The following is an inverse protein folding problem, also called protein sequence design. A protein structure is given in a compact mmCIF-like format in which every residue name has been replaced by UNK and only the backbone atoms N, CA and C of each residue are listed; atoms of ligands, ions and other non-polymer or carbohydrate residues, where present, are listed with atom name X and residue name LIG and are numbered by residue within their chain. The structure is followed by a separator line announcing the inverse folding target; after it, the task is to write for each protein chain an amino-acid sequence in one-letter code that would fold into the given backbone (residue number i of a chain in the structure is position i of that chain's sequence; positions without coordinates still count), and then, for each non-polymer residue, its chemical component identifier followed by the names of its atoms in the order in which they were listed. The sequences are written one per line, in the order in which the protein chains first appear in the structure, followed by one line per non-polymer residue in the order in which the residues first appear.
data_IF_594878619688
#
_entry.id   IF_594878619688
#
_cell.length_a   1.000
_cell.length_b   1.000
_cell.length_c   1.000
_cell.angle_alpha   90.00
_cell.angle_beta   90.00
_cell.angle_gamma   90.00
#
_symmetry.space_group_name_H-M   'P 1'
#
loop_
_entity.id
_entity.type
_entity.pdbx_description
1 polymer ?
#
# COMPACT_ATOMS: atom_id res chain seq x y z
N UNK A 1 -3.64 50.40 0.85
CA UNK A 1 -2.65 48.80 0.46
C UNK A 1 -3.29 48.09 1.71
N UNK A 2 -4.38 47.01 1.03
CA UNK A 2 -4.21 45.84 1.72
C UNK A 2 -3.33 44.88 1.99
N UNK A 3 -2.41 44.61 3.52
CA UNK A 3 -2.00 43.45 3.45
C UNK A 3 -3.18 42.10 3.89
N UNK A 4 -2.81 41.45 3.24
CA UNK A 4 -3.62 40.36 2.96
C UNK A 4 -3.55 39.61 4.35
N UNK A 5 -4.25 38.72 4.49
CA UNK A 5 -4.59 38.27 5.84
C UNK A 5 -4.29 36.71 5.52
N UNK A 6 -3.08 36.32 6.73
CA UNK A 6 -2.39 34.98 6.36
C UNK A 6 -3.46 34.33 7.33
N UNK A 7 -4.15 33.25 6.31
CA UNK A 7 -4.56 32.58 6.79
C UNK A 7 -3.96 31.07 7.72
N UNK A 8 -4.07 31.43 8.81
CA UNK A 8 -3.61 30.51 9.74
C UNK A 8 -4.33 28.88 10.33
N UNK A 9 -3.05 28.07 9.46
CA UNK A 9 -3.41 26.82 9.87
C UNK A 9 -3.65 26.30 10.65
N UNK A 10 -4.50 25.00 10.96
CA UNK A 10 -4.83 24.33 12.23
C UNK A 10 -3.92 23.97 12.82
N UNK A 11 -3.16 23.81 14.19
CA UNK A 11 -2.50 23.12 14.79
C UNK A 11 -2.88 21.57 14.82
N UNK A 12 -1.94 20.57 14.61
CA UNK A 12 -2.05 19.03 14.67
C UNK A 12 -2.98 19.05 15.70
N UNK A 13 -4.04 17.61 15.41
CA UNK A 13 -5.13 17.40 16.54
C UNK A 13 -4.74 16.97 17.09
N UNK A 14 -5.40 17.21 18.74
CA UNK A 14 -4.56 16.37 19.98
C UNK A 14 -4.78 14.81 19.59
N UNK A 15 -5.23 14.56 18.70
CA UNK A 15 -4.83 13.40 18.19
C UNK A 15 -3.24 12.71 17.66
N UNK A 16 -2.62 14.17 17.43
CA UNK A 16 -0.88 14.01 17.37
C UNK A 16 -0.57 13.38 15.78
N UNK A 17 -1.73 13.70 14.38
CA UNK A 17 -1.27 13.20 13.17
C UNK A 17 -1.75 14.39 12.45
N UNK A 18 -1.44 14.36 11.12
CA UNK A 18 -2.06 15.34 10.21
C UNK A 18 -3.14 14.82 10.45
N UNK A 19 -4.25 15.60 9.56
CA UNK A 19 -5.43 15.34 8.97
C UNK A 19 -6.22 16.30 8.79
N UNK A 20 -6.75 16.40 7.39
CA UNK A 20 -6.88 17.43 6.54
C UNK A 20 -8.90 17.14 6.21
N UNK A 21 -9.06 16.00 6.38
CA UNK A 21 -10.43 15.76 6.59
C UNK A 21 -11.03 14.82 7.42
N UNK A 22 -12.29 15.45 8.67
CA UNK A 22 -12.58 14.61 9.65
C UNK A 22 -12.79 13.34 9.22
N UNK A 23 -13.05 12.68 10.01
CA UNK A 23 -14.14 11.63 10.17
C UNK A 23 -15.66 11.64 9.62
N UNK A 24 -15.93 12.75 9.97
CA UNK A 24 -17.56 13.59 9.73
C UNK A 24 -17.35 13.98 8.31
N UNK A 25 -16.45 14.03 7.35
CA UNK A 25 -16.13 14.39 5.98
C UNK A 25 -15.99 16.21 6.56
N UNK A 26 -15.63 16.54 7.23
CA UNK A 26 -15.07 18.07 7.26
C UNK A 26 -14.02 18.44 7.00
N UNK A 27 -13.65 19.07 6.19
CA UNK A 27 -12.27 19.48 5.52
C UNK A 27 -12.16 20.47 6.41
N UNK A 28 -10.54 20.08 6.53
CA UNK A 28 -9.60 21.39 7.03
C UNK A 28 -8.12 22.13 6.48
N UNK A 29 -8.42 23.26 5.93
CA UNK A 29 -7.72 23.61 4.67
C UNK A 29 -6.62 23.15 4.66
N UNK A 30 -5.56 23.17 5.86
CA UNK A 30 -4.32 23.88 6.19
C UNK A 30 -3.93 23.13 7.27
N UNK A 31 -3.06 22.16 7.71
CA UNK A 31 -2.50 21.62 8.96
C UNK A 31 -1.06 21.78 8.98
N UNK A 32 -0.36 22.77 10.54
CA UNK A 32 1.38 22.99 10.72
C UNK A 32 1.60 22.37 11.92
N UNK A 33 2.95 21.43 11.12
CA UNK A 33 3.01 20.46 12.11
C UNK A 33 4.23 21.27 13.08
N UNK A 34 4.53 20.76 14.29
CA UNK A 34 5.51 22.04 15.14
C UNK A 34 6.75 21.68 14.48
N UNK A 35 6.74 21.05 14.11
CA UNK A 35 8.57 21.55 12.90
C UNK A 35 8.19 22.61 11.68
N UNK A 36 6.78 23.27 11.81
CA UNK A 36 6.79 24.31 10.84
C UNK A 36 5.87 24.14 9.03
N UNK A 37 6.22 22.20 9.35
CA UNK A 37 5.70 21.99 7.90
C UNK A 37 4.07 22.24 7.53
N UNK A 38 3.27 22.80 6.47
CA UNK A 38 2.45 22.72 6.17
C UNK A 38 1.82 22.06 5.32
N UNK A 39 0.86 21.18 5.64
CA UNK A 39 0.61 20.39 4.42
C UNK A 39 -1.22 20.74 4.34
N UNK A 40 -1.13 20.76 2.98
CA UNK A 40 -2.86 20.96 2.44
C UNK A 40 -2.83 20.42 0.90
N UNK A 41 -3.42 20.40 0.61
CA UNK A 41 -3.89 19.86 -1.19
C UNK A 41 -5.04 20.70 -1.66
N UNK A 42 -4.79 20.95 -2.94
CA UNK A 42 -5.92 22.22 -3.80
C UNK A 42 -6.15 21.46 -4.86
N UNK A 43 -7.19 20.37 -4.42
CA UNK A 43 -7.99 19.10 -5.73
C UNK A 43 -8.94 19.86 -6.10
N UNK A 44 -9.08 19.56 -7.50
CA UNK A 44 -10.75 19.79 -8.62
C UNK A 44 -10.93 19.08 -8.21
N UNK A 45 -12.72 19.13 -7.92
CA UNK A 45 -14.05 18.69 -8.06
C UNK A 45 -13.80 17.14 -8.24
N UNK A 46 -13.23 17.37 -9.34
CA UNK A 46 -13.12 15.92 -10.41
C UNK A 46 -12.00 14.90 -9.94
N UNK A 47 -10.80 15.54 -9.39
CA UNK A 47 -9.93 14.99 -8.53
C UNK A 47 -9.93 14.32 -7.27
N UNK A 48 -11.03 14.93 -6.03
CA UNK A 48 -12.11 14.52 -5.41
C UNK A 48 -12.78 13.24 -5.68
N UNK A 49 -13.35 13.21 -7.06
CA UNK A 49 -14.20 12.44 -7.52
C UNK A 49 -13.58 10.94 -7.86
N UNK A 50 -12.15 11.22 -8.15
CA UNK A 50 -11.52 10.17 -8.68
C UNK A 50 -10.85 9.30 -7.82
N UNK A 51 -10.00 10.01 -6.64
CA UNK A 51 -10.29 9.26 -4.61
C UNK A 51 -11.23 8.64 -4.49
N UNK A 52 -12.47 8.88 -4.74
CA UNK A 52 -13.31 8.53 -4.44
C UNK A 52 -13.39 7.26 -5.09
N UNK A 53 -14.05 7.12 -6.88
CA UNK A 53 -13.81 6.25 -7.27
C UNK A 53 -12.35 5.23 -7.28
N UNK A 54 -11.39 5.26 -6.84
CA UNK A 54 -10.25 4.69 -6.35
C UNK A 54 -10.48 3.79 -5.30
N UNK A 55 -11.00 4.58 -3.99
CA UNK A 55 -11.54 3.92 -2.81
C UNK A 55 -12.15 3.10 -2.51
N UNK A 56 -13.73 3.24 -3.72
CA UNK A 56 -14.50 2.61 -3.64
C UNK A 56 -14.19 1.00 -4.80
N UNK A 57 -13.29 1.29 -5.88
CA UNK A 57 -12.74 -0.12 -6.55
C UNK A 57 -11.95 -0.78 -5.74
N UNK A 58 -11.00 -0.14 -5.63
CA UNK A 58 -10.28 -1.04 -4.31
C UNK A 58 -10.72 -1.75 -3.34
N UNK A 59 -11.63 -1.39 -2.42
CA UNK A 59 -12.60 -2.32 -1.49
C UNK A 59 -13.48 -3.13 -2.45
N UNK A 60 -14.26 -3.08 -3.27
CA UNK A 60 -14.81 -3.95 -3.91
C UNK A 60 -13.83 -5.17 -4.27
N UNK A 61 -12.45 -4.74 -5.17
CA UNK A 61 -12.13 -6.11 -6.17
C UNK A 61 -11.34 -6.78 -4.66
N UNK A 62 -11.08 -6.19 -3.18
CA UNK A 62 -10.59 -6.46 -2.27
C UNK A 62 -11.68 -7.65 -1.64
N UNK A 63 -12.71 -7.29 -1.47
CA UNK A 63 -14.27 -7.67 -1.45
C UNK A 63 -14.21 -8.92 -1.71
N UNK A 64 -14.34 -8.94 -2.84
CA UNK A 64 -14.44 -9.96 -4.31
C UNK A 64 -13.45 -11.19 -4.14
N UNK A 65 -12.16 -10.98 -3.93
CA UNK A 65 -11.29 -11.50 -3.51
C UNK A 65 -11.86 -12.44 -2.36
N UNK A 66 -11.92 -12.05 -1.34
CA UNK A 66 -12.62 -12.66 0.09
C UNK A 66 -13.64 -13.67 0.06
N UNK A 67 -14.37 -13.44 -0.94
CA UNK A 67 -15.81 -14.18 -1.27
C UNK A 67 -14.98 -15.63 -2.48
N UNK A 68 -14.35 -14.92 -3.40
CA UNK A 68 -13.58 -16.37 -4.04
C UNK A 68 -12.58 -16.82 -3.21
N UNK A 69 -11.98 -16.21 -1.97
CA UNK A 69 -11.51 -17.35 -0.97
C UNK A 69 -11.75 -17.98 -0.08
N UNK A 70 -13.30 -17.67 -0.42
CA UNK A 70 -14.24 -18.55 0.52
C UNK A 70 -14.72 -19.87 0.03
N UNK A 71 -14.99 -19.41 -1.68
CA UNK A 71 -15.71 -20.29 -2.22
C UNK A 71 -14.53 -21.42 -2.60
N UNK A 72 -13.15 -21.44 -2.48
CA UNK A 72 -12.03 -22.10 -2.71
C UNK A 72 -11.00 -22.11 -3.83
N UNK A 73 -11.24 -20.76 -4.20
CA UNK A 73 -10.63 -20.42 -6.16
C UNK A 73 -9.42 -20.00 -5.42
N UNK A 74 -9.19 -19.37 -4.23
CA UNK A 74 -7.96 -18.91 -3.81
C UNK A 74 -7.60 -19.69 -2.41
N UNK A 75 -6.13 -19.60 -2.67
CA UNK A 75 -5.32 -20.29 -1.13
C UNK A 75 -5.56 -19.23 -0.41
N UNK A 76 -4.97 -18.03 -0.37
CA UNK A 76 -5.20 -17.21 0.84
C UNK A 76 -5.18 -15.60 0.95
N UNK A 77 -6.25 -15.01 1.10
CA UNK A 77 -6.48 -13.37 0.63
C UNK A 77 -5.70 -12.39 2.13
N UNK A 78 -5.16 -11.67 1.74
CA UNK A 78 -5.00 -10.49 2.57
C UNK A 78 -5.34 -9.27 2.52
N UNK A 79 -6.44 -9.49 2.92
CA UNK A 79 -7.65 -8.26 2.86
C UNK A 79 -7.03 -7.03 3.39
N UNK A 80 -7.15 -5.44 2.23
CA UNK A 80 -7.20 -4.51 2.43
C UNK A 80 -7.99 -3.50 3.72
N UNK A 81 -9.02 -4.00 3.86
CA UNK A 81 -10.50 -3.63 4.23
C UNK A 81 -9.90 -2.59 5.19
N UNK A 82 -10.22 -1.08 5.18
CA UNK A 82 -9.89 0.18 6.16
C UNK A 82 -8.86 0.83 6.18
N UNK A 83 -8.05 0.21 5.51
CA UNK A 83 -6.71 0.85 4.17
C UNK A 83 -6.58 1.73 3.30
N UNK A 84 -7.85 1.29 2.88
CA UNK A 84 -7.90 1.90 1.24
C UNK A 84 -7.32 3.76 1.31
N UNK A 85 -7.94 4.43 2.03
CA UNK A 85 -6.96 5.84 1.94
C UNK A 85 -5.58 5.75 2.38
N UNK A 86 -4.78 5.34 3.03
CA UNK A 86 -3.54 5.14 3.23
C UNK A 86 -2.84 4.65 2.05
N UNK A 87 -3.36 3.46 1.21
CA UNK A 87 -2.82 3.23 0.25
C UNK A 87 -3.03 4.32 -1.64
N UNK A 88 -4.42 4.63 -1.49
CA UNK A 88 -4.54 5.22 -2.70
C UNK A 88 -4.43 6.37 -2.27
N UNK A 89 -4.60 7.57 -1.13
CA UNK A 89 -3.51 8.62 -0.82
C UNK A 89 -2.00 8.32 -1.33
N UNK A 90 -1.20 7.58 -0.71
CA UNK A 90 0.46 7.41 -0.92
C UNK A 90 0.21 7.03 -2.53
N UNK A 91 -0.28 6.18 -2.98
CA UNK A 91 -0.26 5.64 -4.04
C UNK A 91 -0.34 6.83 -5.45
N UNK A 92 -0.97 7.98 -5.24
CA UNK A 92 -1.72 9.27 -5.98
C UNK A 92 -0.75 10.38 -5.91
N UNK A 93 0.02 9.80 -4.85
CA UNK A 93 1.53 10.85 -4.89
C UNK A 93 2.46 10.90 -5.36
N UNK A 94 2.59 9.33 -5.71
CA UNK A 94 3.60 9.01 -6.51
C UNK A 94 3.75 9.58 -8.08
N UNK A 95 4.95 9.65 -8.33
CA UNK A 95 5.14 9.86 -9.61
C UNK A 95 5.36 9.21 -10.50
N UNK A 96 5.05 8.86 -11.86
CA UNK A 96 5.31 8.19 -12.84
C UNK A 96 6.95 7.17 -12.46
N UNK A 97 8.12 8.03 -12.10
CA UNK A 97 9.15 7.35 -12.32
C UNK A 97 9.14 6.69 -11.00
N UNK A 98 8.86 7.26 -9.83
CA UNK A 98 8.88 6.82 -8.52
C UNK A 98 8.95 5.24 -8.37
N UNK A 99 9.51 4.80 -7.68
CA UNK A 99 9.90 3.46 -7.61
C UNK A 99 9.35 2.91 -6.28
N UNK A 100 8.10 2.29 -6.09
CA UNK A 100 7.32 1.62 -5.10
C UNK A 100 7.74 0.25 -4.38
N UNK A 101 8.14 -0.18 -3.51
CA UNK A 101 8.73 -1.13 -2.92
C UNK A 101 7.34 -2.03 -1.89
N UNK A 102 6.41 -2.96 -2.64
CA UNK A 102 5.29 -3.26 -1.16
C UNK A 102 5.56 -4.47 -0.35
N UNK A 103 5.06 -4.61 0.34
CA UNK A 103 4.67 -6.08 0.94
C UNK A 103 3.40 -7.21 0.46
N UNK A 104 2.43 -7.77 1.04
CA UNK A 104 1.69 -8.76 0.39
C UNK A 104 0.35 -7.61 0.36
N UNK A 105 0.02 -6.85 0.98
CA UNK A 105 -1.42 -6.05 1.23
C UNK A 105 -1.80 -4.89 0.47
N UNK A 106 -0.33 -4.17 -0.12
CA UNK A 106 -0.74 -3.03 -1.12
C UNK A 106 -1.71 -3.15 -2.66
N UNK A 107 -2.71 -3.85 -2.89
CA UNK A 107 -3.50 -3.91 -3.91
C UNK A 107 -4.02 -2.39 -4.37
N UNK A 108 -4.29 -1.44 -3.39
CA UNK A 108 -4.66 -0.64 -3.38
C UNK A 108 -3.34 0.66 -4.37
N UNK A 109 -2.26 0.50 -4.12
CA UNK A 109 -0.77 1.29 -4.65
C UNK A 109 -0.83 0.57 -5.71
N UNK A 110 -0.93 -0.71 -5.69
CA UNK A 110 -1.46 -1.68 -7.36
C UNK A 110 -2.13 -1.13 -8.26
N UNK A 111 -3.21 -0.88 -7.70
CA UNK A 111 -4.36 -0.55 -8.05
C UNK A 111 -4.01 0.66 -9.28
N UNK A 112 -3.07 1.97 -8.35
CA UNK A 112 -2.83 3.13 -8.61
C UNK A 112 -1.82 3.38 -9.46
N UNK A 113 -0.80 2.78 -9.42
CA UNK A 113 0.28 1.90 -10.44
C UNK A 113 -0.29 1.46 -12.24
N UNK A 114 -1.63 1.18 -12.13
CA UNK A 114 -2.10 1.13 -13.38
C UNK A 114 -2.05 -0.81 -13.49
N UNK A 115 -1.57 -1.49 -12.45
CA UNK A 115 -1.30 -2.84 -12.68
C UNK A 115 -2.97 -3.44 -12.36
N UNK A 116 -3.04 -4.37 -13.52
CA UNK A 116 -4.13 -5.09 -13.73
C UNK A 116 -4.43 -6.11 -12.20
N UNK A 117 -5.53 -5.87 -11.61
CA UNK A 117 -5.71 -6.34 -10.35
C UNK A 117 -5.92 -7.77 -10.16
N UNK A 118 -6.04 -8.47 -11.47
CA UNK A 118 -5.69 -10.08 -11.19
C UNK A 118 -4.39 -10.62 -11.34
N UNK A 119 -3.12 -9.99 -11.36
CA UNK A 119 -1.98 -9.91 -11.17
C UNK A 119 -1.92 -11.01 -9.73
N UNK A 120 -2.06 -10.09 -9.19
CA UNK A 120 -1.75 -11.40 -7.57
C UNK A 120 -2.71 -12.11 -7.27
N UNK A 121 -3.85 -12.32 -7.88
CA UNK A 121 -4.59 -13.70 -7.75
C UNK A 121 -4.22 -14.79 -8.28
N UNK A 122 -3.11 -14.68 -9.56
CA UNK A 122 -2.25 -16.00 -9.52
C UNK A 122 -1.44 -16.37 -8.32
N UNK A 123 -0.58 -15.36 -7.56
CA UNK A 123 -0.12 -15.95 -6.35
C UNK A 123 -0.68 -16.82 -5.49
N UNK A 124 -1.67 -15.64 -5.20
CA UNK A 124 -2.99 -15.86 -4.13
C UNK A 124 -3.87 -17.03 -4.33
N UNK A 125 -3.83 -17.30 -5.67
CA UNK A 125 -4.33 -19.06 -5.69
C UNK A 125 -3.61 -19.77 -5.89
N UNK A 126 -2.05 -19.82 -6.11
CA UNK A 126 -0.84 -20.59 -6.68
C UNK A 126 -0.63 -21.17 -7.61
N UNK A 127 -1.31 -20.18 -8.69
CA UNK A 127 -1.16 -20.62 -9.95
C UNK A 127 0.15 -20.23 -11.12
N UNK A 128 0.34 -19.45 -10.40
CA UNK A 128 1.90 -18.88 -10.84
C UNK A 128 2.63 -18.52 -9.72
N UNK A 129 3.93 -17.86 -9.92
CA UNK A 129 4.62 -17.28 -8.70
C UNK A 129 4.30 -15.84 -8.45
N UNK A 130 3.51 -15.31 -9.24
CA UNK A 130 2.87 -13.80 -9.13
C UNK A 130 3.57 -12.91 -10.01
N UNK A 131 3.57 -11.40 -9.96
CA UNK A 131 3.78 -10.86 -10.36
C UNK A 131 3.54 -9.64 -11.74
N UNK A 132 4.52 -9.08 -12.48
CA UNK A 132 4.47 -8.17 -13.36
C UNK A 132 5.44 -7.45 -13.88
N UNK A 133 6.14 -6.41 -14.47
CA UNK A 133 7.43 -5.97 -14.88
C UNK A 133 7.51 -4.97 -14.03
N UNK A 134 8.13 -5.00 -12.77
CA UNK A 134 8.71 -3.80 -11.64
C UNK A 134 9.44 -2.52 -12.72
N UNK A 135 10.31 -2.64 -13.60
CA UNK A 135 10.40 -1.26 -14.84
C UNK A 135 9.51 -0.87 -14.93
N UNK A 136 8.29 -1.29 -15.57
CA UNK A 136 7.08 -1.00 -16.35
C UNK A 136 6.15 -0.06 -15.15
N UNK A 137 6.28 -1.05 -14.12
CA UNK A 137 4.95 -0.01 -13.55
C UNK A 137 5.74 0.43 -12.22
N UNK A 138 6.75 0.31 -12.32
CA UNK A 138 7.40 1.27 -10.79
C UNK A 138 7.21 0.80 -9.59
N UNK A 139 6.71 -0.46 -9.74
CA UNK A 139 6.61 -1.10 -8.25
C UNK A 139 6.81 -2.56 -8.07
N UNK A 140 7.67 -2.76 -7.00
CA UNK A 140 8.00 -4.31 -7.17
C UNK A 140 7.07 -5.38 -7.06
N UNK A 141 7.75 -6.68 -7.09
CA UNK A 141 6.90 -7.58 -6.60
C UNK A 141 6.51 -7.58 -5.26
N UNK A 142 5.61 -8.16 -4.84
CA UNK A 142 5.13 -8.39 -3.41
C UNK A 142 6.08 -9.40 -3.00
N UNK A 143 6.79 -8.80 -1.75
CA UNK A 143 7.51 -10.16 -0.89
C UNK A 143 6.51 -10.21 0.54
N UNK A 144 6.76 -11.15 0.86
CA UNK A 144 6.53 -12.22 1.62
C UNK A 144 6.99 -12.11 2.79
N UNK A 145 8.37 -12.28 2.81
CA UNK A 145 9.35 -11.97 3.76
C UNK A 145 9.03 -10.72 4.58
N UNK A 146 8.57 -10.59 5.49
CA UNK A 146 8.02 -9.53 6.70
C UNK A 146 9.78 -8.64 6.88
N UNK A 147 9.76 -7.04 6.57
CA UNK A 147 10.62 -6.35 6.30
C UNK A 147 11.98 -6.53 5.34
N UNK A 148 11.66 -7.56 4.60
CA UNK A 148 13.09 -7.64 3.37
C UNK A 148 13.17 -6.26 2.19
N UNK A 149 11.81 -6.05 1.99
CA UNK A 149 11.52 -4.72 0.91
C UNK A 149 12.52 -3.84 1.32
N UNK A 150 12.42 -3.53 2.91
CA UNK A 150 13.40 -1.72 3.31
C UNK A 150 14.18 -1.59 2.51
N UNK A 151 14.93 -3.01 3.10
CA UNK A 151 16.61 -2.83 2.51
C UNK A 151 16.67 -3.20 1.21
N UNK A 152 15.97 -3.92 0.24
CA UNK A 152 15.56 -3.94 -1.02
C UNK A 152 15.70 -2.42 -1.72
N UNK A 153 14.84 -1.87 -1.16
CA UNK A 153 14.16 -0.31 -1.52
C UNK A 153 15.49 0.29 -0.72
N UNK A 154 16.28 0.70 0.00
CA UNK A 154 17.49 0.93 0.52
C UNK A 154 18.06 1.73 -0.71
N UNK A 155 18.51 -0.22 -1.08
CA UNK A 155 20.02 0.00 -2.22
C UNK A 155 19.34 0.07 -3.09
N UNK A 156 18.26 0.25 -3.89
CA UNK A 156 17.61 0.91 -5.25
C UNK A 156 17.53 2.44 -4.89
N UNK A 157 17.01 3.13 -3.62
CA UNK A 157 17.15 4.32 -3.16
C UNK A 157 18.66 5.20 -3.36
N UNK A 158 19.73 4.24 -2.81
CA UNK A 158 21.15 4.44 -3.18
C UNK A 158 21.49 4.66 -4.54
N UNK A 159 21.38 3.17 -5.08
CA UNK A 159 21.63 3.16 -6.61
C UNK A 159 20.45 5.10 -7.49
N UNK A 160 19.39 5.06 -7.14
CA UNK A 160 18.76 6.46 -7.88
C UNK A 160 20.60 7.71 -7.50
N UNK A 161 20.55 7.82 -6.29
CA UNK A 161 22.02 8.60 -6.14
C UNK A 161 22.88 8.35 -7.21
N UNK A 162 23.48 7.25 -6.92
CA UNK A 162 24.61 6.59 -7.64
C UNK A 162 24.48 7.49 -9.09
N UNK A 163 23.05 6.60 -9.94
CA UNK A 163 22.40 7.25 -11.05
C UNK A 163 22.11 8.74 -11.41
N UNK A 164 22.68 9.66 -10.65
CA UNK A 164 22.59 11.13 -10.71
C UNK A 164 21.05 11.46 -10.62
N UNK A 165 19.92 11.14 -10.29
CA UNK A 165 18.47 11.32 -10.15
C UNK A 165 18.59 11.34 -9.08
N UNK A 166 18.63 12.16 -8.46
CA UNK A 166 18.69 13.27 -6.82
C UNK A 166 19.25 14.49 -6.91
N UNK A 167 18.06 15.51 -6.81
CA UNK A 167 18.12 16.80 -6.54
C UNK A 167 18.19 17.63 -8.19
N UNK A 168 17.54 16.98 -9.45
CA UNK A 168 17.41 17.14 -10.39
C UNK A 168 15.93 17.74 -10.78
N UNK A 169 14.95 18.41 -11.71
CA UNK A 169 14.00 18.42 -11.63
C UNK A 169 13.33 17.02 -12.20
N UNK A 170 13.78 16.35 -12.97
CA UNK A 170 13.26 14.55 -13.35
C UNK A 170 13.47 13.66 -12.01
N UNK A 171 13.98 14.41 -10.85
CA UNK A 171 14.24 13.30 -9.79
C UNK A 171 13.43 12.56 -9.54
N UNK A 172 13.88 10.85 -9.26
CA UNK A 172 13.34 9.74 -8.57
C UNK A 172 13.33 9.45 -6.77
N UNK A 173 12.19 9.33 -6.71
CA UNK A 173 12.00 8.84 -5.15
C UNK A 173 11.64 7.55 -5.19
N UNK A 174 12.27 6.80 -4.27
CA UNK A 174 11.55 5.70 -3.72
C UNK A 174 10.55 5.64 -2.08
N UNK A 175 9.66 4.87 -2.57
CA UNK A 175 9.40 4.38 -1.14
C UNK A 175 8.67 2.51 -0.87
N UNK A 176 8.73 2.29 0.65
CA UNK A 176 9.00 1.27 0.89
C UNK A 176 7.52 1.46 2.24
N UNK A 177 6.82 0.25 1.39
CA UNK A 177 5.60 -0.16 2.62
C UNK A 177 5.97 -0.79 3.37
N UNK A 178 5.52 -1.14 4.31
CA UNK A 178 5.42 -2.03 5.71
C UNK A 178 4.62 -1.73 6.73
N UNK A 179 3.81 -2.95 7.51
CA UNK A 179 3.16 -2.51 8.92
C UNK A 179 3.68 -2.62 9.87
N UNK A 180 2.96 -1.85 10.96
CA UNK A 180 3.58 -2.05 12.23
C UNK A 180 4.43 -3.20 12.98
N UNK A 181 4.02 -4.61 12.79
CA UNK A 181 4.49 -5.58 13.38
C UNK A 181 6.39 -6.21 12.47
N UNK A 182 6.49 -5.48 11.10
CA UNK A 182 7.82 -5.40 10.80
C UNK A 182 8.57 -4.38 10.92
N UNK A 183 7.98 -3.27 12.18
CA UNK A 183 9.13 -2.70 12.77
C UNK A 183 9.84 -3.44 13.27
N UNK A 184 9.72 -4.38 14.06
CA UNK A 184 10.02 -5.00 14.76
C UNK A 184 11.22 -6.10 14.09
N UNK A 185 11.42 -5.93 13.20
CA UNK A 185 12.59 -6.43 12.33
C UNK A 185 13.82 -6.04 12.11
N UNK A 186 14.99 -6.83 12.14
CA UNK A 186 16.28 -6.48 11.80
C UNK A 186 16.23 -5.16 10.59
N UNK A 187 16.11 -6.11 9.49
CA UNK A 187 16.10 -5.09 8.65
C UNK A 187 15.85 -3.89 8.01
N UNK A 188 14.25 -3.87 8.93
CA UNK A 188 13.27 -2.42 8.87
C UNK A 188 14.21 -1.44 10.00
N UNK A 189 15.04 -1.70 10.32
CA UNK A 189 15.97 -0.98 11.83
C UNK A 189 17.27 -1.11 10.82
N UNK A 190 17.87 -1.51 10.09
CA UNK A 190 19.30 -1.45 9.16
C UNK A 190 18.74 -0.67 7.99
N UNK A 191 17.74 -0.61 7.67
CA UNK A 191 17.29 0.39 6.65
C UNK A 191 17.10 1.81 6.52
N UNK A 192 16.91 1.79 7.96
CA UNK A 192 16.77 3.26 8.31
C UNK A 192 18.21 3.64 9.26
N UNK A 193 18.65 2.95 9.25
CA UNK A 193 20.69 3.30 9.64
C UNK A 193 20.95 3.76 8.20
N UNK A 194 20.63 2.85 6.99
CA UNK A 194 21.78 2.69 5.77
C UNK A 194 21.31 4.44 5.06
N UNK A 195 19.38 4.47 5.31
CA UNK A 195 18.68 5.42 4.52
C UNK A 195 19.11 6.88 5.26
N UNK A 196 19.52 7.11 6.78
CA UNK A 196 20.00 8.22 7.31
C UNK A 196 21.58 8.47 7.12
N UNK A 197 22.41 7.76 6.81
CA UNK A 197 23.89 7.49 6.42
C UNK A 197 24.23 8.28 5.18
N UNK A 198 23.39 7.61 4.26
CA UNK A 198 23.63 7.55 2.98
C UNK A 198 22.42 8.82 2.21
N UNK A 199 21.66 9.27 3.12
CA UNK A 199 20.82 10.36 2.75
C UNK A 199 20.12 9.89 1.69
N UNK A 200 19.94 9.01 1.59
CA UNK A 200 18.41 8.09 0.53
C UNK A 200 17.73 8.91 0.24
N UNK A 201 16.82 8.91 -0.84
CA UNK A 201 16.05 9.50 -1.67
C UNK A 201 15.03 8.63 -1.44
N UNK A 202 14.28 7.75 -0.23
CA UNK A 202 13.45 6.96 0.28
C UNK A 202 12.70 7.57 1.36
N UNK A 203 10.83 7.20 1.44
CA UNK A 203 10.07 7.63 2.04
C UNK A 203 9.51 5.53 2.55
N UNK A 204 9.95 5.80 3.69
CA UNK A 204 9.19 4.88 4.35
C UNK A 204 7.74 5.12 4.75
N UNK A 205 6.78 3.96 4.19
CA UNK A 205 5.46 4.06 4.61
C UNK A 205 4.68 2.88 5.50
N UNK A 206 4.99 3.46 6.82
CA UNK A 206 4.14 2.34 7.67
C UNK A 206 2.97 2.38 8.15
N UNK A 207 1.89 1.22 7.14
CA UNK A 207 0.72 0.90 7.52
C UNK A 207 0.13 0.37 8.95
N UNK A 208 -0.03 1.08 9.73
CA UNK A 208 -0.13 0.55 11.36
C UNK A 208 -1.74 0.68 11.60
N UNK A 209 -1.90 -0.73 11.49
CA UNK A 209 -3.07 -1.34 11.43
C UNK A 209 -3.21 -1.75 12.79
N UNK A 210 -2.65 -1.74 13.67
CA UNK A 210 -2.84 -1.40 14.98
C UNK A 210 -2.58 -3.08 15.54
N UNK A 211 -2.15 -4.10 14.43
CA UNK A 211 -1.92 -5.35 14.78
C UNK A 211 -1.19 -6.52 13.70
N UNK A 212 0.15 -7.21 14.26
CA UNK A 212 0.72 -7.93 14.22
C UNK A 212 -0.15 -9.30 14.06
N UNK A 213 -0.95 -9.93 13.04
CA UNK A 213 -1.60 -10.75 13.46
C UNK A 213 -2.45 -10.55 14.50
N UNK A 214 -2.33 -11.31 15.63
CA UNK A 214 -2.98 -11.39 16.50
C UNK A 214 -2.19 -10.42 17.46
N UNK A 215 -0.82 -10.04 17.09
CA UNK A 215 -0.32 -9.08 18.70
C UNK A 215 -0.46 -7.96 18.69
N UNK A 216 -1.16 -7.31 19.11
CA UNK A 216 -1.35 -5.38 19.41
C UNK A 216 -0.03 -5.18 19.64
N UNK A 217 -0.30 -3.33 19.14
CA UNK A 217 0.45 -2.56 18.88
C UNK A 217 1.37 -2.03 20.02
N UNK A 218 1.20 -2.34 21.39
CA UNK A 218 0.86 -2.19 22.29
C UNK A 218 2.55 -3.15 23.17
N UNK A 219 2.45 -4.43 22.16
CA UNK A 219 3.10 -5.48 22.67
C UNK A 219 4.19 -5.17 21.56
N UNK A 220 4.07 -4.45 20.40
CA UNK A 220 5.30 -4.39 19.51
C UNK A 220 6.04 -3.61 19.49
N UNK A 221 5.69 -2.27 20.35
CA UNK A 221 6.33 -0.62 20.48
C UNK A 221 5.65 -0.01 21.80
N UNK A 222 6.48 0.51 22.65
CA UNK A 222 6.27 1.61 23.59
C UNK A 222 6.25 2.84 23.28
N UNK A 223 6.48 2.88 22.24
CA UNK A 223 6.69 4.40 21.45
C UNK A 223 5.71 4.93 20.29
N UNK A 224 4.99 5.74 19.31
CA UNK A 224 4.72 5.83 18.05
C UNK A 224 5.78 5.69 17.05
N UNK A 225 5.01 4.82 16.14
CA UNK A 225 6.43 4.63 15.88
C UNK A 225 7.15 5.55 14.16
N UNK A 226 6.37 6.81 14.15
CA UNK A 226 6.98 8.21 13.54
C UNK A 226 7.79 8.44 13.82
N UNK A 227 8.04 8.50 15.77
CA UNK A 227 9.22 9.25 16.46
C UNK A 227 10.30 7.95 16.26
N UNK A 228 10.52 7.04 16.03
CA UNK A 228 11.36 6.25 15.73
C UNK A 228 12.32 6.85 14.57
N UNK A 229 12.02 7.76 13.70
CA UNK A 229 13.17 8.03 12.94
C UNK A 229 13.75 8.58 14.03
N UNK A 230 13.88 9.81 14.08
CA UNK A 230 14.00 10.75 15.05
C UNK A 230 15.62 10.26 15.82
N UNK A 231 15.44 9.15 15.85
CA UNK A 231 16.55 8.23 16.55
C UNK A 231 17.55 7.60 15.56
N UNK A 232 17.51 7.80 14.59
CA UNK A 232 18.33 7.72 12.79
C UNK A 232 18.54 8.87 12.51
N UNK A 233 17.93 10.31 13.02
CA UNK A 233 18.46 12.13 12.18
C UNK A 233 17.98 12.02 10.76
N UNK A 234 16.79 11.36 10.65
CA UNK A 234 15.41 11.74 9.75
C UNK A 234 14.38 11.65 10.49
N UNK A 235 13.35 12.73 9.21
CA UNK A 235 12.32 13.16 9.76
C UNK A 235 10.70 11.96 10.17
N UNK A 236 10.21 12.19 10.72
CA UNK A 236 9.03 11.32 11.33
C UNK A 236 7.69 11.81 11.21
N UNK A 237 6.92 11.39 10.56
CA UNK A 237 5.52 12.15 10.51
C UNK A 237 4.19 11.11 10.53
N UNK A 238 3.29 11.38 11.56
CA UNK A 238 2.37 10.63 11.73
C UNK A 238 1.16 11.25 10.74
N UNK A 239 0.30 10.56 10.36
CA UNK A 239 -1.04 10.80 9.09
C UNK A 239 -2.17 9.73 10.06
N UNK A 240 -3.63 10.61 9.57
CA UNK A 240 -5.11 9.59 9.84
C UNK A 240 -4.30 9.29 8.62
N UNK A 241 -4.94 7.34 8.69
CA UNK A 241 -4.54 6.63 7.31
C UNK A 241 -5.28 6.25 6.94
N UNK A 242 -6.74 6.99 7.50
CA UNK A 242 -8.22 6.40 7.20
C UNK A 242 -8.51 8.31 6.11
N UNK A 243 -7.59 9.04 6.30
CA UNK A 243 -7.56 10.51 5.38
C UNK A 243 -6.77 10.68 4.30
N UNK A 244 -7.40 10.31 3.02
CA UNK A 244 -7.51 10.28 2.14
C UNK A 244 -6.19 11.58 1.51
N UNK A 245 -7.05 12.12 1.88
CA UNK A 245 -6.76 14.03 1.87
C UNK A 245 -5.02 14.22 2.39
N UNK A 246 -5.10 14.02 3.75
CA UNK A 246 -3.57 13.94 4.38
C UNK A 246 -2.92 12.80 4.06
N UNK A 247 -2.82 11.62 3.71
CA UNK A 247 -2.18 10.50 3.56
C UNK A 247 -1.70 10.90 1.84
N UNK A 248 -2.09 11.16 0.87
CA UNK A 248 -2.00 11.87 0.12
C UNK A 248 -0.56 13.38 0.38
N UNK A 249 -1.17 14.43 0.72
CA UNK A 249 -0.64 15.65 1.11
C UNK A 249 0.72 15.20 1.96
N UNK A 250 1.09 13.96 2.61
CA UNK A 250 2.17 13.78 3.20
C UNK A 250 3.30 13.23 2.68
N UNK A 251 2.46 12.26 1.96
CA UNK A 251 3.25 11.24 1.20
C UNK A 251 3.51 12.30 0.21
N UNK A 252 3.08 13.14 -0.84
CA UNK A 252 4.05 14.25 -1.72
C UNK A 252 4.85 14.55 -1.39
N UNK A 253 4.49 15.28 -0.08
CA UNK A 253 5.18 15.98 -0.05
C UNK A 253 6.72 15.26 0.97
N UNK A 254 6.70 14.23 1.26
CA UNK A 254 7.89 13.37 1.75
C UNK A 254 8.90 12.95 0.43
N UNK A 255 7.86 12.41 -0.61
CA UNK A 255 8.67 12.30 -2.12
C UNK A 255 9.19 13.00 -2.71
N UNK A 256 9.03 14.45 -2.06
CA UNK A 256 9.65 15.80 -2.82
C UNK A 256 10.67 16.18 -2.27
N UNK A 257 10.41 16.01 -1.30
CA UNK A 257 11.93 16.32 -0.36
C UNK A 257 12.82 14.81 -0.73
N UNK A 258 12.29 13.88 -0.93
CA UNK A 258 13.17 12.48 -1.27
C UNK A 258 13.59 13.10 -2.83
N UNK A 259 13.50 13.36 -3.53
CA UNK A 259 13.66 13.38 -4.69
C UNK A 259 14.26 14.33 -4.91
N UNK A 260 14.41 16.06 -4.03
CA UNK A 260 15.24 17.06 -3.73
C UNK A 260 16.45 16.88 -2.89
N UNK A 261 16.46 15.50 -2.70
CA UNK A 261 17.75 14.84 -1.94
C UNK A 261 18.08 15.70 -0.42
N UNK A 262 16.71 15.76 -0.26
CA UNK A 262 16.39 16.23 1.68
C UNK A 262 16.68 15.05 2.31
N UNK A 263 17.01 13.53 1.72
CA UNK A 263 17.12 12.05 2.45
C UNK A 263 15.68 11.74 3.11
N UNK A 264 15.77 10.76 3.64
CA UNK A 264 14.83 9.58 3.98
C UNK A 264 13.58 10.36 4.68
N UNK A 265 12.04 9.95 5.04
CA UNK A 265 11.37 10.19 5.54
C UNK A 265 10.35 9.06 6.56
N UNK A 266 9.84 9.17 7.48
CA UNK A 266 9.09 7.66 8.16
C UNK A 266 7.89 8.14 8.07
N UNK A 267 6.69 8.19 7.15
CA UNK A 267 5.47 8.24 7.84
C UNK A 267 4.46 7.32 8.41
N UNK A 268 3.83 7.35 9.46
CA UNK A 268 2.93 6.49 10.08
C UNK A 268 1.74 6.70 9.55
N UNK A 269 1.26 6.12 9.12
CA UNK A 269 -0.40 6.28 8.70
C UNK A 269 -0.89 5.36 9.70
N UNK A 270 -1.44 6.28 10.46
CA UNK A 270 -1.93 5.57 11.73
C UNK A 270 -3.85 5.16 11.02
N UNK A 271 -3.97 4.20 11.16
CA UNK A 271 -5.06 3.32 10.64
C UNK A 271 -5.71 2.11 10.97
N UNK A 272 -6.71 0.98 10.58
CA UNK A 272 -7.03 -0.18 11.13
C UNK A 272 -7.50 -1.27 9.91
N UNK A 273 -6.86 -2.48 10.32
CA UNK A 273 -7.26 -3.12 9.82
C UNK A 273 -8.72 -4.53 10.04
N UNK A 274 -9.99 -3.34 9.33
CA UNK A 274 -10.89 -3.79 9.67
C UNK A 274 -11.30 -5.73 9.16
N UNK A 275 -10.52 -5.90 8.26
CA UNK A 275 -10.59 -7.49 8.32
C UNK A 275 -9.88 -8.39 8.87
N UNK A 276 -9.93 -9.66 9.15
CA UNK A 276 -9.01 -10.61 9.72
C UNK A 276 -7.59 -10.49 8.78
N UNK A 277 -6.51 -10.77 9.80
CA UNK A 277 -5.46 -11.13 9.51
C UNK A 277 -5.20 -11.63 7.89
N UNK A 278 -5.09 -12.47 7.44
CA UNK A 278 -5.39 -13.38 6.05
C UNK A 278 -6.97 -13.84 6.70
N UNK A 279 -7.30 -14.48 5.57
CA UNK A 279 -8.48 -15.70 5.40
C UNK A 279 -8.68 -16.36 6.04
N UNK A 280 -7.47 -17.25 6.23
CA UNK A 280 -6.70 -17.98 7.39
C UNK A 280 -6.55 -17.55 8.51
N UNK A 281 -7.35 -16.39 8.88
CA UNK A 281 -7.70 -16.25 10.36
C UNK A 281 -8.92 -15.89 10.90
N UNK A 282 -8.81 -15.92 12.45
CA UNK A 282 -10.44 -15.55 12.77
C UNK A 282 -9.76 -14.13 13.92
N UNK A 283 -10.25 -13.10 13.76
CA UNK A 283 -9.82 -12.10 14.60
C UNK A 283 -10.60 -12.21 15.97
N UNK A 284 -11.52 -12.41 16.11
CA UNK A 284 -12.79 -12.74 16.85
C UNK A 284 -12.10 -13.16 18.61
N UNK A 285 -10.85 -14.02 18.55
CA UNK A 285 -10.16 -14.39 19.38
C UNK A 285 -9.13 -13.42 19.97
N UNK A 286 -9.12 -12.15 19.65
CA UNK A 286 -8.02 -11.56 20.07
C UNK A 286 -8.38 -10.07 19.97
N UNK A 287 -9.26 -9.49 19.21
CA UNK A 287 -9.81 -8.61 19.30
C UNK A 287 -11.17 -8.34 19.63
N UNK A 288 -11.79 -7.02 20.65
CA UNK A 288 -13.05 -6.85 21.10
C UNK A 288 -13.74 -6.46 19.62
N UNK A 289 -14.94 -6.56 19.64
CA UNK A 289 -16.55 -5.92 18.62
C UNK A 289 -16.47 -4.88 19.06
N UNK A 290 -16.17 -3.56 19.64
CA UNK A 290 -16.28 -2.63 20.39
C UNK A 290 -15.07 -1.34 19.71
N UNK A 291 -14.29 -2.19 19.22
CA UNK A 291 -12.93 -1.57 18.87
C UNK A 291 -12.94 -1.42 17.27
N UNK A 292 -13.42 -2.60 16.67
CA UNK A 292 -13.88 -2.48 15.53
C UNK A 292 -14.69 -1.51 14.72
N UNK A 293 -16.00 -1.73 15.81
CA UNK A 293 -16.83 -0.66 15.20
C UNK A 293 -16.59 0.63 15.25
N UNK A 294 -15.72 1.43 16.42
CA UNK A 294 -15.51 2.54 16.28
C UNK A 294 -14.61 2.97 15.23
N UNK A 295 -13.89 1.86 14.59
CA UNK A 295 -12.86 2.12 13.34
C UNK A 295 -13.74 1.91 11.88
N UNK A 296 -14.80 1.46 12.22
CA UNK A 296 -16.14 1.75 11.16
C UNK A 296 -16.38 2.58 10.52
N UNK A 297 -17.22 3.47 12.12
CA UNK A 297 -17.13 4.71 11.83
C UNK A 297 -16.22 5.63 11.42
N UNK A 298 -15.01 5.67 11.00
CA UNK A 298 -13.87 6.07 11.12
C UNK A 298 -13.67 5.66 9.34
N UNK A 299 -14.41 5.05 8.51
CA UNK A 299 -14.22 4.33 7.15
C UNK A 299 -13.85 5.33 6.28
N UNK A 300 -12.58 5.32 5.26
CA UNK A 300 -12.11 6.62 4.62
C UNK A 300 -13.25 6.54 3.64
N UNK A 301 -13.75 5.30 2.80
CA UNK A 301 -14.51 5.99 1.59
C UNK A 301 -16.55 6.76 2.51
N UNK A 302 -17.04 6.19 3.49
CA UNK A 302 -17.81 6.85 4.45
C UNK A 302 -17.31 8.55 4.57
N UNK A 303 -16.15 8.89 5.46
CA UNK A 303 -15.50 10.39 5.38
C UNK A 303 -16.03 10.75 4.02
N UNK A 304 -15.24 10.23 2.95
CA UNK A 304 -14.95 11.22 1.51
C UNK A 304 -16.49 11.35 1.10
N UNK A 305 -17.03 10.09 1.14
CA UNK A 305 -18.46 10.64 0.24
C UNK A 305 -18.92 11.40 1.24
N UNK A 306 -19.33 11.79 2.21
CA UNK A 306 -20.23 12.41 3.20
C UNK A 306 -19.30 14.33 3.28
N UNK A 307 -17.94 14.37 2.37
CA UNK A 307 -17.37 15.72 1.96
C UNK A 307 -17.92 16.07 0.98
N UNK A 308 -18.09 15.02 -0.29
CA UNK A 308 -18.48 15.40 -1.47
C UNK A 308 -19.74 15.96 -1.48
N UNK A 309 -21.04 15.02 -0.61
CA UNK A 309 -21.98 15.41 -0.59
C UNK A 309 -22.37 17.11 -0.21
N UNK A 310 -21.63 16.71 0.89
CA UNK A 310 -22.23 18.39 1.73
C UNK A 310 -21.56 19.89 1.22
N UNK A 311 -20.17 19.56 0.18
CA UNK A 311 -19.48 20.29 -0.64
C UNK A 311 -20.18 20.33 -1.98
N UNK A 312 -21.55 19.52 -2.34
CA UNK A 312 -22.66 19.59 -3.23
C UNK A 312 -21.40 19.27 -5.32
N UNK A 313 -20.10 18.66 -4.58
CA UNK A 313 -19.02 18.29 -5.40
C UNK A 313 -19.85 16.70 -6.12
N UNK A 314 -20.58 15.85 -5.67
CA UNK A 314 -20.98 15.08 -5.88
C UNK A 314 -22.59 14.92 -5.52
N UNK A 315 -23.35 14.10 -6.34
CA UNK A 315 -24.78 13.67 -6.24
C UNK A 315 -25.19 12.22 -5.94
N UNK A 316 -25.92 12.03 -5.80
CA UNK A 316 -26.60 10.55 -5.71
C UNK A 316 -26.31 9.62 -7.26
N UNK A 317 -26.52 10.33 -8.34
CA UNK A 317 -26.09 9.59 -9.27
C UNK A 317 -24.82 9.21 -9.62
N UNK A 318 -23.66 9.83 -9.03
CA UNK A 318 -22.21 9.46 -9.47
C UNK A 318 -21.98 8.26 -8.30
N UNK A 319 -22.49 8.41 -7.08
CA UNK A 319 -22.34 7.57 -6.08
C UNK A 319 -22.81 6.00 -6.84
N UNK A 320 -23.84 6.08 -7.22
CA UNK A 320 -24.57 4.92 -8.08
C UNK A 320 -23.77 4.08 -9.30
N UNK A 321 -23.49 5.46 -9.93
CA UNK A 321 -22.34 5.11 -11.17
C UNK A 321 -21.11 4.52 -10.83
N UNK A 322 -20.60 4.84 -9.51
CA UNK A 322 -19.66 4.40 -9.33
C UNK A 322 -19.28 2.78 -8.38
N UNK A 323 -20.78 2.97 -7.61
CA UNK A 323 -20.81 1.32 -6.87
C UNK A 323 -21.34 0.61 -8.18
N UNK A 324 -22.06 1.19 -9.28
CA UNK A 324 -22.17 0.03 -10.63
C UNK A 324 -21.35 -0.39 -11.76
N UNK A 325 -19.84 0.46 -11.71
CA UNK A 325 -18.66 0.54 -12.29
C UNK A 325 -17.85 -0.52 -11.74
N UNK A 326 -17.40 -0.21 -10.02
CA UNK A 326 -17.32 -1.17 -8.92
C UNK A 326 -17.78 -2.67 -9.32
N UNK A 327 -18.60 -2.83 -9.25
CA UNK A 327 -19.36 -3.76 -9.36
C UNK A 327 -18.87 -5.04 -10.67
N UNK A 328 -19.21 -3.93 -11.77
CA UNK A 328 -18.93 -4.29 -13.26
C UNK A 328 -17.11 -5.38 -12.93
N UNK A 329 -16.34 -4.20 -12.73
CA UNK A 329 -15.13 -4.75 -12.44
C UNK A 329 -14.67 -5.87 -11.74
N UNK A 330 -15.24 -6.12 -10.31
CA UNK A 330 -15.06 -7.31 -9.74
C UNK A 330 -16.32 -8.63 -10.15
N UNK A 331 -16.88 -8.53 -11.36
CA UNK A 331 -17.60 -9.77 -12.28
C UNK A 331 -16.61 -9.98 -13.06
N UNK A 332 -16.11 -8.82 -13.81
CA UNK A 332 -15.05 -9.52 -15.18
C UNK A 332 -13.71 -10.16 -14.13
N UNK A 333 -13.49 -9.23 -13.06
CA UNK A 333 -12.08 -10.19 -12.46
C UNK A 333 -12.53 -11.43 -11.51
N UNK A 334 -13.64 -11.87 -11.45
CA UNK A 334 -14.02 -13.51 -11.08
C UNK A 334 -14.11 -13.73 -12.30
N UNK A 335 -14.55 -13.76 -13.21
CA UNK A 335 -14.78 -14.69 -14.32
C UNK A 335 -13.23 -14.72 -14.78
N UNK A 336 -12.32 -13.89 -15.04
CA UNK A 336 -10.88 -14.18 -15.55
C UNK A 336 -10.09 -15.31 -14.27
N UNK A 337 -10.58 -14.99 -13.13
CA UNK A 337 -9.87 -15.72 -12.23
C UNK A 337 -10.21 -17.10 -12.13
N UNK A 338 -11.27 -17.10 -12.30
CA UNK A 338 -11.96 -18.75 -12.37
C UNK A 338 -11.31 -19.31 -13.64
N UNK A 339 -11.18 -18.59 -14.39
CA UNK A 339 -10.87 -18.68 -16.29
C UNK A 339 -9.01 -19.02 -15.91
N UNK A 340 -8.45 -18.80 -14.92
CA UNK A 340 -6.65 -19.15 -14.79
C UNK A 340 -6.63 -20.61 -14.79
N UNK A 341 -5.71 -20.95 -16.28
CA UNK A 341 -5.24 -22.33 -15.78
C UNK A 341 -4.18 -22.99 -15.00
N UNK A 342 -4.81 -24.06 -14.62
CA UNK A 342 -3.27 -24.82 -13.57
C UNK A 342 -2.26 -24.54 -14.05
N UNK A 343 -1.27 -24.64 -13.02
CA UNK A 343 0.06 -24.95 -13.81
C UNK A 343 0.55 -26.09 -14.68
N UNK A 344 1.28 -25.39 -15.47
CA UNK A 344 1.69 -27.36 -16.28
C UNK A 344 2.97 -27.47 -15.33
N UNK A 345 3.28 -28.71 -14.44
CA UNK A 345 4.58 -28.90 -13.55
C UNK A 345 6.02 -28.46 -13.71
N UNK A 346 5.62 -29.22 -15.00
CA UNK A 346 7.10 -28.58 -15.69
C UNK A 346 7.88 -27.07 -15.28
N UNK A 347 7.05 -25.84 -15.62
CA UNK A 347 6.73 -25.14 -15.04
C UNK A 347 7.78 -24.36 -13.62
N UNK A 348 7.63 -25.35 -12.87
CA UNK A 348 8.84 -25.24 -11.72
C UNK A 348 10.04 -25.01 -11.85
N UNK A 349 10.60 -25.27 -12.93
CA UNK A 349 12.16 -25.26 -13.59
C UNK A 349 12.09 -23.30 -14.44
N UNK A 350 11.18 -23.45 -14.35
CA UNK A 350 11.26 -21.99 -15.27
C UNK A 350 11.76 -20.51 -14.64
N UNK A 351 12.51 -19.61 -15.21
CA UNK A 351 13.40 -18.43 -14.53
C UNK A 351 13.57 -18.66 -13.31
N UNK A 352 14.70 -19.62 -13.16
CA UNK A 352 15.43 -19.88 -11.63
C UNK A 352 17.09 -19.54 -12.17
N UNK A 353 17.31 -19.28 -13.68
CA UNK A 353 18.52 -18.51 -14.28
C UNK A 353 18.06 -18.04 -15.80
N UNK A 354 18.64 -16.64 -15.72
CA UNK A 354 18.03 -16.21 -17.08
C UNK A 354 18.99 -16.88 -18.14
N UNK A 355 19.67 -17.62 -18.22
CA UNK A 355 20.14 -18.33 -19.49
C UNK A 355 20.10 -20.06 -19.31
N UNK A 356 19.62 -20.26 -17.97
CA UNK A 356 19.37 -21.68 -17.85
C UNK A 356 20.46 -22.65 -16.77
N UNK A 357 20.38 -23.39 -16.69
CA UNK A 357 21.75 -24.30 -15.83
C UNK A 357 21.56 -26.30 -16.56
N UNK A 358 23.22 -26.53 -16.30
CA UNK A 358 22.86 -27.36 -16.96
C UNK A 358 21.99 -28.37 -15.96
N UNK A 359 22.72 -28.21 -14.78
CA UNK A 359 22.01 -28.70 -13.67
C UNK A 359 20.30 -28.74 -13.77
N UNK A 360 19.75 -27.61 -13.41
CA UNK A 360 18.43 -27.81 -13.96
C UNK A 360 17.46 -28.00 -14.59
N UNK A 361 17.99 -28.16 -15.64
CA UNK A 361 17.67 -28.84 -17.28
C UNK A 361 17.99 -30.18 -16.99
N UNK A 362 18.81 -30.53 -16.12
CA UNK A 362 19.24 -32.07 -15.91
C UNK A 362 18.06 -32.54 -15.11
N UNK A 363 17.92 -31.71 -14.48
CA UNK A 363 16.52 -32.16 -13.25
C UNK A 363 15.30 -32.04 -14.01
N UNK A 364 14.88 -31.11 -14.44
CA UNK A 364 13.77 -30.64 -15.79
C UNK A 364 13.38 -32.13 -16.66
N UNK A 365 14.26 -32.79 -17.24
CA UNK A 365 14.53 -33.90 -18.01
C UNK A 365 13.75 -34.89 -17.07
N UNK A 366 14.31 -35.09 -15.88
CA UNK A 366 14.11 -36.16 -15.47
C UNK A 366 12.80 -35.99 -14.49
N UNK A 367 12.01 -34.80 -14.05
CA UNK A 367 11.02 -34.97 -14.19
C UNK A 367 9.83 -35.20 -15.14
N UNK A 368 10.25 -34.64 -16.38
CA UNK A 368 9.91 -34.80 -17.61
C UNK A 368 9.24 -36.39 -17.74
N UNK A 369 10.36 -36.96 -17.31
CA UNK A 369 10.48 -38.42 -17.86
C UNK A 369 9.88 -39.63 -16.23
N UNK A 370 9.69 -38.80 -15.29
CA UNK A 370 9.26 -39.30 -14.36
C UNK A 370 7.28 -39.08 -14.05
N UNK A 371 7.19 -38.07 -15.13
CA UNK A 371 5.77 -37.62 -15.40
C UNK A 371 5.54 -38.37 -16.19
N UNK A 372 5.59 -38.86 -17.65
CA UNK A 372 5.24 -39.25 -18.55
C UNK A 372 5.41 -40.76 -17.92
N UNK A 373 6.09 -41.50 -17.13
CA UNK A 373 5.76 -42.76 -16.49
C UNK A 373 4.27 -42.98 -16.12
N UNK A 374 3.84 -42.00 -15.56
CA UNK A 374 2.36 -41.97 -15.39
C UNK A 374 1.24 -41.91 -16.36
N UNK A 375 1.48 -41.31 -17.35
CA UNK A 375 0.84 -41.29 -18.83
C UNK A 375 1.08 -42.82 -19.00
N UNK A 376 -0.12 -43.58 -18.93
CA UNK A 376 -0.03 -44.73 -19.37
C UNK A 376 -0.53 -46.38 -18.14
N UNK A 377 -0.16 -45.41 -16.54
CA UNK A 377 -0.70 -46.30 -15.92
C UNK A 377 -2.59 -45.51 -15.70
N UNK A 378 -3.43 -46.74 -15.71
CA UNK A 378 -4.53 -46.63 -15.32
C UNK A 378 -4.96 -46.56 -14.29
N UNK A 379 -5.42 -45.64 -13.75
CA UNK A 379 -6.21 -45.78 -12.49
C UNK A 379 -7.79 -45.15 -12.89
#
# INVERSE_FOLDING_TARGET
MAKGESVAGTDVPAGGFVQLLTPDGERVDSVTTADGTTYSVDFTDEEYRDLYRDLVTVRRLDTEAVALQRQGELGIWASLLGQEAAQVGSGRALRPQDMAFPTYREHGVLYCRGIDPIMPFGLFRGVDQGGWDPNEFKFNQYTIVIGSQTLHATGYAMGVTMDGKTGTPEGEAVIAYFGDGATSQGEVNESFVWSGVFNAPIVFFCQNNQYAISEPLERQTRVPLYQRAGGYGFPGIRVDGNDVLATYAVTRSALDNARNGQGPTLIEAYTYRMGAHTSSDDPTRYRIASEVESWKAKDPISRLKAFLTKQKIAKKDFFTEVDADAQKQALDLRERVLAMPDPQPVTLFDHVYPNGSPEIDAQRAAFTEYQASFEGSGH
#
